data_IF_963533755107
#
_entry.id   IF_963533755107
#
_cell.length_a   1.000
_cell.length_b   1.000
_cell.length_c   1.000
_cell.angle_alpha   90.00
_cell.angle_beta   90.00
_cell.angle_gamma   90.00
#
_symmetry.space_group_name_H-M   'P 1'
#
loop_
_entity.id
_entity.type
_entity.pdbx_description
1 polymer ?
#
# COMPACT_ATOMS: atom_id res chain seq x y z
N UNK A 1 7.05 -12.94 0.25
CA UNK A 1 6.07 -13.12 -1.20
C UNK A 1 5.30 -13.87 -0.12
N UNK A 2 3.94 -13.38 -0.60
CA UNK A 2 2.95 -14.62 0.57
C UNK A 2 2.59 -15.78 -0.46
N UNK A 3 3.13 -16.32 -1.48
CA UNK A 3 2.84 -17.16 -2.57
C UNK A 3 3.30 -18.09 -1.62
N UNK A 4 4.67 -18.39 -0.80
CA UNK A 4 4.34 -19.22 0.27
C UNK A 4 4.06 -20.31 0.74
N UNK A 5 2.83 -19.65 0.83
CA UNK A 5 1.24 -20.22 1.67
C UNK A 5 0.92 -21.35 0.94
N UNK A 6 0.52 -20.99 -0.51
CA UNK A 6 0.17 -22.43 -1.29
C UNK A 6 0.79 -23.06 -1.08
N UNK A 7 -0.43 -24.41 -1.49
CA UNK A 7 -0.17 -25.52 -1.28
C UNK A 7 1.20 -26.01 -2.02
N UNK A 8 2.42 -26.92 -1.10
CA UNK A 8 3.54 -27.32 -2.03
C UNK A 8 4.49 -27.07 -2.40
N UNK A 9 4.17 -24.64 -2.32
CA UNK A 9 5.08 -24.30 -3.08
C UNK A 9 6.51 -23.64 -1.76
N UNK A 10 6.30 -24.03 -0.23
CA UNK A 10 7.26 -24.31 0.93
C UNK A 10 8.63 -24.20 0.56
N UNK A 11 8.89 -25.62 0.12
CA UNK A 11 9.55 -26.56 0.17
C UNK A 11 10.26 -25.62 -1.10
N UNK A 12 9.87 -24.98 -2.64
CA UNK A 12 10.67 -23.96 -3.46
C UNK A 12 11.21 -22.56 -2.97
N UNK A 13 9.97 -21.81 -2.14
CA UNK A 13 10.81 -21.21 -1.65
C UNK A 13 12.07 -21.15 -0.50
N UNK A 14 12.16 -22.65 0.57
CA UNK A 14 13.21 -22.41 0.98
C UNK A 14 14.89 -23.19 0.53
N UNK A 15 15.04 -23.49 -0.77
CA UNK A 15 15.52 -23.76 -1.80
C UNK A 15 16.60 -22.03 -1.89
N UNK A 16 17.89 -22.39 -1.90
CA UNK A 16 19.08 -21.10 -2.24
C UNK A 16 18.81 -20.80 -4.04
N UNK A 17 19.01 -19.60 -4.12
CA UNK A 17 18.44 -19.22 -5.57
C UNK A 17 18.62 -19.81 -6.87
N UNK A 18 20.01 -20.12 -6.81
CA UNK A 18 20.64 -21.05 -7.95
C UNK A 18 19.51 -22.27 -8.07
N UNK A 19 19.55 -23.25 -7.17
CA UNK A 19 18.71 -24.12 -7.36
C UNK A 19 16.90 -24.12 -7.61
N UNK A 20 16.43 -22.91 -6.75
CA UNK A 20 15.38 -22.56 -7.80
C UNK A 20 15.07 -22.43 -8.70
N UNK A 21 16.21 -21.49 -9.21
CA UNK A 21 16.24 -20.61 -10.71
C UNK A 21 16.30 -22.41 -11.13
N UNK A 22 16.97 -23.20 -11.17
CA UNK A 22 17.42 -24.35 -11.60
C UNK A 22 16.01 -25.36 -12.05
N UNK A 23 15.10 -25.34 -10.81
CA UNK A 23 13.83 -25.82 -10.61
C UNK A 23 12.84 -25.59 -11.45
N UNK A 24 12.82 -24.13 -11.51
CA UNK A 24 11.49 -23.27 -12.35
C UNK A 24 12.20 -23.33 -14.05
N UNK A 25 12.95 -23.34 -14.60
CA UNK A 25 13.37 -23.97 -15.98
C UNK A 25 12.82 -25.19 -16.49
N UNK A 26 12.01 -26.50 -15.28
CA UNK A 26 11.29 -27.78 -15.48
C UNK A 26 10.05 -26.99 -15.75
N UNK A 27 9.25 -26.99 -17.11
CA UNK A 27 7.94 -26.72 -17.26
C UNK A 27 7.10 -27.62 -16.62
N UNK A 28 7.11 -28.89 -16.00
CA UNK A 28 6.55 -29.93 -15.31
C UNK A 28 5.94 -29.16 -14.11
N UNK A 29 7.44 -29.01 -13.15
CA UNK A 29 6.89 -28.13 -12.22
C UNK A 29 6.57 -26.97 -12.40
N UNK A 30 6.68 -25.96 -13.16
CA UNK A 30 5.72 -24.94 -13.31
C UNK A 30 4.26 -25.33 -13.23
N UNK A 31 3.88 -26.32 -14.34
CA UNK A 31 2.65 -26.98 -14.55
C UNK A 31 2.40 -27.44 -12.73
N UNK A 32 2.64 -28.15 -12.00
CA UNK A 32 2.58 -28.73 -11.01
C UNK A 32 2.50 -27.76 -9.92
N UNK A 33 3.15 -26.39 -10.03
CA UNK A 33 3.11 -25.66 -9.02
C UNK A 33 1.83 -24.80 -9.11
N UNK A 34 1.64 -24.64 -10.52
CA UNK A 34 0.71 -23.65 -10.65
C UNK A 34 -1.45 -24.79 -10.73
N UNK A 35 -0.72 -25.93 -10.82
CA UNK A 35 -2.55 -26.46 -10.57
C UNK A 35 -2.20 -26.41 -8.82
N UNK A 36 -0.82 -26.74 -8.27
CA UNK A 36 -1.26 -26.90 -6.57
C UNK A 36 -2.17 -25.59 -6.20
N UNK A 37 -1.64 -24.24 -6.87
CA UNK A 37 -2.15 -23.04 -6.59
C UNK A 37 -3.84 -23.04 -6.56
N UNK A 38 -4.44 -23.86 -7.49
CA UNK A 38 -5.56 -24.00 -7.98
C UNK A 38 -6.50 -24.48 -6.98
N UNK A 39 -5.72 -25.41 -5.67
CA UNK A 39 -6.32 -26.24 -5.36
C UNK A 39 -7.56 -25.73 -4.13
N UNK A 40 -8.44 -26.27 -3.60
CA UNK A 40 -9.34 -25.63 -2.04
C UNK A 40 -8.66 -25.21 -1.24
N UNK A 41 -7.22 -26.06 -1.12
CA UNK A 41 -6.38 -25.96 0.33
C UNK A 41 -5.82 -24.66 0.24
N UNK A 42 -5.47 -23.93 -0.79
CA UNK A 42 -5.22 -22.84 -0.66
C UNK A 42 -5.81 -21.45 -0.17
N UNK A 43 -7.16 -22.00 0.01
CA UNK A 43 -7.58 -21.25 1.05
C UNK A 43 -7.92 -19.64 0.63
N UNK A 44 -7.97 -18.93 1.47
CA UNK A 44 -7.63 -16.97 1.19
C UNK A 44 -6.46 -16.82 0.59
N UNK A 45 -5.01 -17.45 0.26
CA UNK A 45 -4.33 -16.96 -0.66
C UNK A 45 -4.49 -18.07 -2.26
N UNK A 46 -5.93 -18.25 -2.36
CA UNK A 46 -6.30 -18.16 -3.85
C UNK A 46 -6.37 -17.31 -4.33
N UNK A 47 -6.58 -15.88 -3.64
CA UNK A 47 -6.89 -14.71 -4.77
C UNK A 47 -5.50 -14.35 -4.82
N UNK A 48 -3.80 -15.01 -4.87
CA UNK A 48 -2.90 -14.68 -5.66
C UNK A 48 -2.46 -14.84 -6.71
N UNK A 49 -3.75 -16.02 -7.12
CA UNK A 49 -3.39 -16.65 -7.90
C UNK A 49 -4.17 -16.34 -9.24
N UNK A 50 -4.79 -15.33 -9.04
CA UNK A 50 -5.37 -14.41 -10.74
C UNK A 50 -4.09 -13.73 -11.11
N UNK A 51 -3.28 -14.80 -12.20
CA UNK A 51 -1.81 -14.35 -12.81
C UNK A 51 -1.85 -13.57 -13.39
N UNK A 52 -3.03 -13.70 -14.99
CA UNK A 52 -3.46 -12.52 -15.55
C UNK A 52 -3.61 -10.99 -15.17
N UNK A 53 -3.90 -10.78 -13.62
CA UNK A 53 -3.94 -9.40 -12.90
C UNK A 53 -2.74 -8.59 -12.20
N UNK A 54 -1.60 -9.55 -12.75
CA UNK A 54 -0.71 -9.22 -11.86
C UNK A 54 -0.17 -7.81 -13.29
N UNK A 55 0.62 -6.63 -12.79
CA UNK A 55 1.28 -5.68 -13.35
C UNK A 55 2.84 -6.14 -13.39
N UNK A 56 3.86 -6.12 -14.70
CA UNK A 56 4.93 -6.08 -14.57
C UNK A 56 5.95 -4.68 -13.83
N UNK A 57 6.38 -4.67 -12.65
CA UNK A 57 7.10 -3.68 -12.12
C UNK A 57 8.21 -3.37 -13.01
N UNK A 58 9.30 -3.20 -11.77
CA UNK A 58 10.72 -3.29 -12.44
C UNK A 58 11.84 -4.39 -13.09
N UNK A 59 11.97 -4.38 -14.11
CA UNK A 59 13.16 -5.39 -14.38
C UNK A 59 14.05 -5.01 -14.65
N UNK A 60 15.16 -6.20 -14.93
CA UNK A 60 16.78 -5.79 -15.19
C UNK A 60 17.12 -6.22 -15.77
N UNK A 61 16.69 -7.38 -16.89
CA UNK A 61 17.08 -8.25 -17.76
C UNK A 61 16.69 -7.04 -19.40
N UNK A 62 17.50 -7.46 -20.66
CA UNK A 62 17.83 -6.61 -21.74
C UNK A 62 16.28 -7.71 -22.47
N UNK A 63 16.31 -9.05 -21.77
CA UNK A 63 15.01 -9.85 -22.43
C UNK A 63 13.48 -9.33 -21.91
N UNK A 64 13.68 -8.65 -20.49
CA UNK A 64 12.54 -8.02 -20.31
C UNK A 64 12.34 -6.35 -20.57
N UNK A 65 13.12 -6.53 -21.25
CA UNK A 65 13.20 -4.66 -21.31
C UNK A 65 11.70 -3.93 -22.45
N UNK A 66 10.76 -3.33 -21.92
CA UNK A 66 9.59 -2.82 -22.40
C UNK A 66 8.58 -3.46 -21.74
N UNK A 67 8.61 -4.26 -21.02
CA UNK A 67 7.84 -5.11 -20.36
C UNK A 67 7.38 -4.30 -19.06
N UNK A 68 7.67 -2.89 -17.93
CA UNK A 68 7.42 -2.43 -17.26
C UNK A 68 6.37 -1.99 -17.82
N UNK A 69 5.15 -1.85 -16.49
CA UNK A 69 3.85 -1.07 -16.52
C UNK A 69 2.76 -2.06 -17.42
N UNK A 70 3.02 -3.47 -18.10
CA UNK A 70 2.40 -4.47 -18.92
C UNK A 70 1.58 -4.67 -17.88
N UNK A 71 0.33 -5.77 -18.30
CA UNK A 71 -0.19 -6.94 -17.50
C UNK A 71 0.20 -8.47 -17.85
N UNK A 72 0.23 -8.95 -16.89
CA UNK A 72 0.76 -10.11 -17.54
C UNK A 72 0.21 -11.31 -18.25
N UNK A 73 -1.43 -10.91 -18.19
CA UNK A 73 -2.45 -11.27 -18.97
C UNK A 73 -2.33 -11.36 -20.43
N UNK A 74 -1.84 -9.68 -20.63
CA UNK A 74 -1.77 -9.10 -21.98
C UNK A 74 -0.27 -9.72 -22.66
N UNK A 75 0.91 -9.73 -22.04
CA UNK A 75 2.02 -10.20 -22.26
C UNK A 75 1.75 -12.19 -22.52
N UNK A 76 1.10 -12.75 -21.76
CA UNK A 76 0.99 -13.84 -22.01
C UNK A 76 0.00 -14.38 -23.37
N UNK A 77 -1.03 -13.35 -23.33
CA UNK A 77 -1.71 -13.96 -24.82
C UNK A 77 -0.98 -13.27 -25.80
N UNK A 78 -0.49 -12.22 -25.68
CA UNK A 78 0.88 -12.38 -26.92
C UNK A 78 1.79 -13.25 -27.50
N UNK A 79 2.09 -13.68 -26.37
CA UNK A 79 3.05 -15.19 -26.19
C UNK A 79 2.47 -16.47 -26.56
N UNK A 80 1.48 -16.13 -26.87
CA UNK A 80 0.42 -17.40 -26.87
C UNK A 80 0.93 -18.99 -25.52
N UNK A 81 1.07 -18.09 -24.67
CA UNK A 81 1.23 -18.99 -23.26
C UNK A 81 0.38 -18.68 -22.34
N UNK A 82 0.59 -19.64 -20.96
CA UNK A 82 -0.28 -19.53 -19.64
C UNK A 82 0.38 -18.60 -19.03
N UNK A 83 -0.40 -17.40 -18.32
CA UNK A 83 0.20 -16.60 -17.60
C UNK A 83 1.02 -16.95 -16.58
N UNK A 84 0.76 -17.82 -15.81
CA UNK A 84 1.66 -18.51 -14.30
C UNK A 84 3.27 -18.77 -15.64
N UNK A 85 3.35 -19.36 -16.54
CA UNK A 85 4.76 -19.95 -17.21
C UNK A 85 5.33 -18.75 -17.62
N UNK A 86 4.57 -17.70 -18.05
CA UNK A 86 4.88 -16.02 -18.80
C UNK A 86 5.84 -15.67 -17.45
N UNK A 87 4.97 -15.52 -16.19
CA UNK A 87 4.92 -15.02 -15.02
C UNK A 87 6.89 -15.63 -14.42
N UNK A 88 6.60 -17.02 -14.53
CA UNK A 88 8.03 -17.86 -14.33
C UNK A 88 9.35 -17.14 -14.97
N UNK A 89 9.04 -17.55 -16.58
CA UNK A 89 9.79 -16.96 -17.82
C UNK A 89 10.76 -15.42 -17.56
N UNK A 90 9.91 -14.69 -17.58
CA UNK A 90 10.21 -13.42 -17.10
C UNK A 90 11.16 -13.26 -15.76
N UNK A 91 10.76 -14.01 -14.37
CA UNK A 91 11.34 -13.69 -13.88
C UNK A 91 12.34 -14.51 -13.42
N UNK A 92 12.89 -15.62 -14.25
CA UNK A 92 14.04 -16.39 -14.24
C UNK A 92 15.25 -15.21 -15.39
N UNK A 93 14.38 -14.62 -16.35
CA UNK A 93 15.69 -13.68 -17.15
C UNK A 93 15.95 -12.81 -15.81
N UNK A 94 15.12 -11.90 -15.21
CA UNK A 94 15.76 -11.27 -14.20
C UNK A 94 16.54 -11.91 -13.24
N UNK A 95 16.77 -12.80 -13.01
CA UNK A 95 17.27 -13.89 -12.13
C UNK A 95 16.39 -13.79 -10.72
N UNK A 96 15.24 -14.13 -10.63
CA UNK A 96 14.11 -13.48 -9.96
C UNK A 96 13.83 -12.28 -8.67
N UNK A 97 14.72 -11.38 -9.65
CA UNK A 97 14.94 -10.22 -9.22
C UNK A 97 13.22 -9.32 -9.70
N UNK A 98 12.41 -9.63 -10.85
CA UNK A 98 11.48 -8.95 -11.01
C UNK A 98 10.10 -8.53 -10.16
N UNK A 99 10.22 -7.45 -10.43
CA UNK A 99 9.05 -6.52 -9.32
C UNK A 99 7.61 -6.65 -9.66
N UNK A 100 6.45 -7.95 -9.31
CA UNK A 100 5.04 -8.14 -9.65
C UNK A 100 4.33 -7.47 -8.52
N UNK A 101 3.34 -6.44 -9.31
CA UNK A 101 2.40 -5.93 -8.57
C UNK A 101 0.70 -6.52 -8.97
N UNK A 102 0.08 -7.41 -8.17
CA UNK A 102 -1.42 -7.74 -7.87
C UNK A 102 -1.94 -6.68 -8.43
N UNK A 103 -2.72 -6.23 -9.32
CA UNK A 103 -3.67 -5.31 -9.92
C UNK A 103 -4.84 -5.79 -8.65
N UNK A 104 -5.67 -4.42 -7.86
CA UNK A 104 -6.82 -4.26 -7.39
C UNK A 104 -7.24 -5.20 -7.97
N UNK A 105 -8.56 -5.87 -7.51
CA UNK A 105 -9.70 -6.98 -8.29
C UNK A 105 -11.19 -6.14 -8.09
N UNK A 106 -10.95 -5.28 -6.93
CA UNK A 106 -12.50 -4.27 -6.09
C UNK A 106 -11.92 -3.25 -6.60
N UNK A 107 -11.86 -2.72 -8.00
CA UNK A 107 -11.41 -1.31 -8.11
C UNK A 107 -12.42 -0.84 -9.60
N UNK A 108 -13.64 -1.03 -9.44
CA UNK A 108 -14.35 -0.95 -10.07
C UNK A 108 -15.35 0.54 -9.04
N UNK A 109 -16.17 1.25 -10.52
CA UNK A 109 -17.13 2.07 -9.82
C UNK A 109 -18.25 1.54 -8.92
N UNK A 110 -18.54 0.49 -8.65
CA UNK A 110 -19.53 -0.32 -8.05
C UNK A 110 -18.72 -0.49 -6.51
N UNK A 111 -17.94 -0.73 -6.86
CA UNK A 111 -17.10 -1.31 -5.19
C UNK A 111 -16.32 -0.09 -4.33
N UNK A 112 -15.89 1.08 -5.53
CA UNK A 112 -15.71 2.67 -4.68
C UNK A 112 -17.43 3.05 -4.19
N UNK A 113 -18.11 2.74 -4.66
CA UNK A 113 -19.20 3.47 -4.32
C UNK A 113 -19.93 2.88 -3.22
N UNK A 114 -19.54 1.69 -2.62
CA UNK A 114 -20.03 0.65 -1.70
C UNK A 114 -18.67 1.33 -0.45
N UNK A 115 -17.87 1.57 -1.23
CA UNK A 115 -16.91 1.93 0.00
C UNK A 115 -17.30 3.57 0.62
N UNK A 116 -17.45 4.32 -0.37
CA UNK A 116 -17.89 5.84 -0.04
C UNK A 116 -19.19 5.37 1.14
N UNK A 117 -20.35 4.54 0.79
CA UNK A 117 -21.19 4.36 1.64
C UNK A 117 -20.77 4.26 2.97
N UNK A 118 -19.80 3.29 2.79
CA UNK A 118 -19.06 2.98 4.35
C UNK A 118 -18.63 3.95 5.17
N UNK A 119 -18.10 4.99 4.75
CA UNK A 119 -17.16 5.63 5.20
C UNK A 119 -18.50 6.86 5.49
N UNK A 120 -19.57 7.17 5.48
CA UNK A 120 -20.05 7.78 5.81
C UNK A 120 -21.30 7.17 7.10
N UNK A 121 -21.03 5.79 7.23
CA UNK A 121 -21.11 5.08 8.48
C UNK A 121 -20.96 5.99 9.96
N UNK A 122 -21.73 6.27 10.92
CA UNK A 122 -21.01 6.96 12.19
C UNK A 122 -20.35 5.80 12.94
N UNK A 123 -19.96 4.56 12.43
CA UNK A 123 -19.11 3.44 12.88
C UNK A 123 -18.01 3.38 12.50
N UNK A 124 -17.97 3.97 11.36
CA UNK A 124 -16.28 3.66 10.20
C UNK A 124 -15.44 4.81 10.28
N UNK A 125 -14.19 4.41 10.50
CA UNK A 125 -13.25 5.45 10.52
C UNK A 125 -12.23 4.68 9.19
N UNK A 126 -11.98 6.25 8.53
CA UNK A 126 -10.74 6.21 7.98
C UNK A 126 -9.17 5.51 8.11
N UNK A 127 -8.34 4.52 8.59
CA UNK A 127 -7.45 4.32 9.05
C UNK A 127 -6.43 3.70 8.63
N UNK A 128 -5.09 3.16 8.96
CA UNK A 128 -4.84 1.74 9.28
C UNK A 128 -3.93 1.71 7.97
N UNK A 129 -2.90 1.91 8.18
CA UNK A 129 -1.94 2.39 6.43
C UNK A 129 -0.94 0.98 6.45
N UNK A 130 -0.99 -0.15 7.49
CA UNK A 130 0.07 -1.12 7.34
C UNK A 130 0.96 -0.78 7.33
N UNK A 131 1.61 0.53 7.56
CA UNK A 131 2.91 1.27 7.57
C UNK A 131 4.24 0.56 8.16
N UNK A 132 5.03 -0.13 8.23
CA UNK A 132 5.94 -0.67 9.01
C UNK A 132 5.85 -1.66 8.83
N UNK A 133 4.84 -2.61 8.94
CA UNK A 133 4.85 -4.15 8.19
C UNK A 133 5.14 -4.47 6.40
N UNK A 134 6.14 -5.60 6.04
CA UNK A 134 6.50 -5.61 4.94
C UNK A 134 6.81 -4.59 3.83
N UNK A 135 7.86 -3.96 4.76
CA UNK A 135 8.39 -3.06 3.92
C UNK A 135 9.57 -3.09 2.45
N UNK A 136 9.30 -4.19 2.34
CA UNK A 136 10.25 -5.06 0.64
C UNK A 136 8.93 -5.20 -0.32
N UNK A 137 7.33 -4.70 0.41
CA UNK A 137 6.65 -4.83 -0.40
C UNK A 137 5.14 -4.41 -0.33
N UNK A 138 5.27 -3.74 0.49
CA UNK A 138 3.72 -2.49 1.20
C UNK A 138 4.92 -0.91 1.41
N UNK A 139 3.86 0.08 0.54
CA UNK A 139 4.52 1.09 0.92
C UNK A 139 3.04 1.78 1.45
N UNK A 140 2.24 1.84 2.23
CA UNK A 140 0.90 2.25 2.58
C UNK A 140 1.26 3.71 3.55
N UNK A 141 2.38 4.09 3.94
CA UNK A 141 2.71 5.10 4.73
C UNK A 141 1.99 6.01 4.36
N UNK A 142 1.83 6.87 2.87
CA UNK A 142 1.09 7.81 2.29
C UNK A 142 -0.50 7.63 2.28
N UNK A 143 -0.95 6.94 2.68
CA UNK A 143 -2.65 6.54 2.90
C UNK A 143 -3.40 7.71 2.74
N UNK A 144 -2.84 8.60 4.02
CA UNK A 144 -3.77 10.26 4.41
C UNK A 144 -3.80 11.00 3.27
N UNK A 145 -2.49 11.60 2.81
CA UNK A 145 -2.13 12.33 1.46
C UNK A 145 -2.75 11.81 -0.03
N UNK A 146 -2.76 10.52 -0.15
CA UNK A 146 -3.22 9.98 -1.83
C UNK A 146 -4.67 9.79 -1.36
N UNK A 147 -5.17 9.24 -0.08
CA UNK A 147 -6.61 9.52 -0.03
C UNK A 147 -7.40 10.74 0.03
N UNK A 148 -6.52 12.05 0.72
CA UNK A 148 -6.76 13.51 -0.11
C UNK A 148 -6.97 13.48 -1.52
N UNK A 149 -6.18 13.72 -2.50
CA UNK A 149 -5.81 13.59 -3.67
C UNK A 149 -7.06 12.52 -4.24
N UNK A 150 -6.99 11.65 -3.94
CA UNK A 150 -8.21 10.81 -4.77
C UNK A 150 -9.70 12.10 -4.26
N UNK A 151 -9.81 11.86 -2.98
CA UNK A 151 -11.18 12.73 -2.53
C UNK A 151 -11.03 14.14 -3.11
N UNK A 152 -10.27 14.88 -3.79
CA UNK A 152 -10.28 16.05 -4.25
C UNK A 152 -9.97 16.43 -5.55
N UNK A 153 -9.35 15.29 -6.35
CA UNK A 153 -8.74 15.09 -7.99
C UNK A 153 -9.32 13.44 -8.52
N UNK A 154 -8.95 13.24 -7.67
CA UNK A 154 -9.19 11.34 -8.38
C UNK A 154 -10.95 11.06 -8.39
N UNK A 155 -11.32 10.32 -8.03
CA UNK A 155 -12.70 9.56 -7.95
C UNK A 155 -13.68 10.77 -7.16
N UNK A 156 -13.24 11.20 -6.35
CA UNK A 156 -13.68 12.62 -6.03
C UNK A 156 -15.19 11.84 -5.08
N UNK A 157 -14.94 10.90 -4.29
CA UNK A 157 -16.37 10.29 -4.01
C UNK A 157 -16.78 10.87 -2.10
N UNK A 158 -16.10 11.68 -2.18
CA UNK A 158 -16.48 12.61 -0.66
C UNK A 158 -16.12 13.90 -0.91
N UNK A 159 -16.61 15.19 -0.13
CA UNK A 159 -16.12 16.69 -0.51
C UNK A 159 -15.07 16.90 0.68
N UNK A 160 -14.25 18.18 0.37
CA UNK A 160 -12.76 18.64 0.73
C UNK A 160 -13.32 18.03 2.74
N UNK A 161 -14.36 18.76 2.87
CA UNK A 161 -14.40 18.79 4.46
C UNK A 161 -14.58 18.23 5.08
N UNK A 162 -15.44 16.51 4.41
CA UNK A 162 -16.20 15.05 5.20
C UNK A 162 -14.65 14.62 4.92
N UNK A 163 -13.76 15.11 3.99
CA UNK A 163 -12.16 13.68 3.86
C UNK A 163 -11.35 14.72 4.88
N UNK A 164 -11.48 15.67 5.27
CA UNK A 164 -10.38 16.45 6.32
C UNK A 164 -11.05 15.85 7.51
N UNK A 165 -12.88 16.13 8.18
CA UNK A 165 -13.19 15.23 9.01
C UNK A 165 -13.13 13.76 9.20
N UNK A 166 -12.76 12.88 8.10
CA UNK A 166 -12.32 11.61 8.34
C UNK A 166 -10.99 11.14 9.02
N UNK A 167 -10.12 12.73 8.41
CA UNK A 167 -8.32 12.02 8.92
C UNK A 167 -8.29 12.98 10.66
N UNK A 168 -9.08 13.96 10.91
CA UNK A 168 -9.26 14.64 11.68
C UNK A 168 -10.11 14.39 13.20
N UNK A 169 -11.34 14.79 12.65
CA UNK A 169 -12.63 15.29 13.96
C UNK A 169 -12.82 13.55 14.75
N UNK A 170 -12.94 12.48 13.25
CA UNK A 170 -13.61 11.14 13.60
C UNK A 170 -12.20 10.44 14.60
N UNK A 171 -11.17 10.23 14.31
CA UNK A 171 -10.50 9.37 14.68
C UNK A 171 -10.28 10.00 16.20
N UNK A 172 -10.25 11.48 16.13
CA UNK A 172 -10.19 12.22 17.52
C UNK A 172 -11.40 11.96 18.69
N UNK A 173 -12.44 12.08 18.17
CA UNK A 173 -13.46 11.63 18.62
C UNK A 173 -13.36 10.06 19.02
N UNK A 174 -13.33 9.26 18.45
CA UNK A 174 -13.38 7.57 18.79
C UNK A 174 -12.02 7.38 19.37
N UNK A 175 -10.75 7.70 19.89
CA UNK A 175 -9.88 7.34 20.72
C UNK A 175 -9.88 8.56 21.98
N UNK A 176 -11.10 9.21 21.73
CA UNK A 176 -11.47 10.09 23.11
C UNK A 176 -10.56 11.17 23.47
N UNK A 177 -9.37 11.65 21.96
CA UNK A 177 -8.44 12.95 22.55
C UNK A 177 -9.87 14.35 22.44
N UNK A 178 -9.71 14.88 23.98
CA UNK A 178 -9.93 16.36 24.14
C UNK A 178 -8.93 17.32 23.35
N UNK A 179 -9.67 18.55 23.12
CA UNK A 179 -9.27 19.67 22.13
C UNK A 179 -8.19 19.21 20.93
N UNK A 180 -8.49 18.41 20.08
CA UNK A 180 -8.03 17.82 19.13
C UNK A 180 -8.64 17.55 18.05
N UNK A 181 -8.20 17.32 16.71
CA UNK A 181 -9.43 16.83 15.43
C UNK A 181 -10.32 18.19 14.88
N UNK A 182 -9.83 19.20 15.78
CA UNK A 182 -10.64 20.49 15.43
C UNK A 182 -9.91 22.06 15.37
N UNK A 183 -9.94 23.03 14.36
CA UNK A 183 -9.78 24.00 15.04
C UNK A 183 -10.80 25.20 15.91
N UNK A 184 -10.20 25.11 16.96
CA UNK A 184 -11.23 25.99 18.22
C UNK A 184 -11.09 26.73 19.03
N UNK A 185 -11.12 27.49 19.15
CA UNK A 185 -10.65 28.04 20.18
C UNK A 185 -10.13 27.72 21.69
N UNK A 186 -8.89 27.74 22.26
CA UNK A 186 -8.42 26.79 23.53
C UNK A 186 -7.82 25.51 23.26
N UNK A 187 -7.88 25.33 22.38
CA UNK A 187 -7.73 24.04 21.45
C UNK A 187 -6.19 23.44 21.23
N UNK A 188 -5.32 22.84 21.32
CA UNK A 188 -4.28 22.45 20.57
C UNK A 188 -3.98 22.84 19.34
N UNK A 189 -3.12 23.48 18.57
CA UNK A 189 -2.91 23.74 17.33
C UNK A 189 -2.25 22.77 16.82
N UNK A 190 -2.57 21.47 16.59
CA UNK A 190 -2.29 20.75 15.69
C UNK A 190 -3.05 21.07 14.34
N UNK A 191 -2.05 21.43 13.28
CA UNK A 191 -2.93 21.97 11.66
C UNK A 191 -1.68 21.29 10.96
N UNK A 192 -2.26 21.23 10.13
CA UNK A 192 -1.72 21.03 8.36
C UNK A 192 -2.67 21.71 7.57
N UNK A 193 -1.14 22.29 7.25
CA UNK A 193 -1.42 23.67 5.62
C UNK A 193 -1.02 22.83 4.48
N UNK A 194 -1.92 22.75 3.50
CA UNK A 194 -1.93 21.81 2.21
C UNK A 194 -2.40 22.70 1.07
N UNK A 195 -1.73 22.25 -0.19
CA UNK A 195 -2.19 22.65 -1.64
C UNK A 195 -3.29 21.85 -1.75
N UNK A 196 -4.62 22.04 -1.87
CA UNK A 196 -5.49 21.03 -2.35
C UNK A 196 -5.62 20.70 -3.71
N UNK A 197 -4.67 21.51 -4.54
CA UNK A 197 -4.36 21.23 -6.08
C UNK A 197 -2.93 20.41 -6.38
N UNK A 198 -2.50 20.09 -5.26
CA UNK A 198 -1.41 19.35 -5.47
C UNK A 198 -0.75 18.43 -4.24
N UNK A 199 -1.48 18.45 -3.25
CA UNK A 199 -1.63 17.40 -1.72
C UNK A 199 -1.38 15.97 -2.67
N UNK A 200 -0.76 15.21 -2.21
CA UNK A 200 -0.85 13.05 -2.81
C UNK A 200 0.73 12.89 -2.09
N UNK A 201 0.79 12.35 -3.05
CA UNK A 201 1.72 11.26 -2.56
C UNK A 201 2.82 10.91 -3.94
N UNK A 202 3.68 10.60 -4.19
CA UNK A 202 4.81 10.32 -5.10
C UNK A 202 4.78 9.02 -5.63
N UNK A 203 4.93 8.42 -6.69
CA UNK A 203 5.48 7.38 -7.08
C UNK A 203 6.22 6.33 -5.92
N UNK A 204 5.91 4.85 -5.61
CA UNK A 204 6.10 3.85 -4.98
C UNK A 204 7.95 3.66 -5.83
N UNK A 205 8.76 4.21 -5.04
CA UNK A 205 10.40 3.76 -5.17
C UNK A 205 10.74 2.59 -4.26
N UNK A 206 11.50 1.82 -4.84
CA UNK A 206 12.25 1.01 -3.97
C UNK A 206 14.33 1.96 -3.66
N UNK A 207 13.97 1.71 -2.32
CA UNK A 207 15.08 2.58 -1.75
C UNK A 207 15.78 1.56 -1.12
N UNK A 208 17.58 1.78 -0.73
CA UNK A 208 18.26 1.33 -0.21
C UNK A 208 19.26 1.78 1.09
N UNK A 209 18.24 2.14 1.97
CA UNK A 209 18.13 2.99 3.28
C UNK A 209 18.59 2.25 4.79
N UNK A 210 17.73 0.96 4.35
CA UNK A 210 17.81 0.29 5.76
C UNK A 210 19.23 -0.55 6.23
N UNK A 211 19.92 -0.28 7.36
CA UNK A 211 20.93 -1.10 7.80
C UNK A 211 21.24 -2.40 7.00
N UNK A 212 22.39 -2.94 6.71
CA UNK A 212 23.09 -4.18 6.00
C UNK A 212 22.59 -4.09 4.32
N UNK A 213 22.35 -2.63 4.04
CA UNK A 213 21.74 -2.62 2.67
C UNK A 213 20.65 -3.13 2.33
N UNK A 214 19.40 -3.52 3.30
CA UNK A 214 18.25 -4.00 3.05
C UNK A 214 17.80 -2.57 2.16
N UNK A 215 16.10 -2.98 1.30
CA UNK A 215 15.59 -2.06 0.97
C UNK A 215 14.50 -2.44 1.51
N UNK A 216 13.86 -1.34 0.73
CA UNK A 216 11.93 -0.69 1.17
C UNK A 216 11.17 0.11 0.29
N UNK A 217 9.79 -0.06 0.26
CA UNK A 217 9.32 0.73 -0.15
C UNK A 217 8.99 1.76 -0.07
N UNK A 218 9.65 3.48 -0.59
CA UNK A 218 9.10 4.46 -0.09
C UNK A 218 8.49 5.49 -1.45
N UNK A 219 7.62 6.17 -0.18
CA UNK A 219 6.88 7.26 -1.04
C UNK A 219 6.82 8.60 -0.24
N UNK A 220 6.64 9.97 -0.73
CA UNK A 220 7.15 11.05 -0.15
C UNK A 220 5.30 11.56 0.28
N UNK A 221 5.20 12.39 0.74
CA UNK A 221 4.21 13.20 0.94
C UNK A 221 4.36 14.33 -0.06
N UNK A 222 3.33 14.78 -1.29
CA UNK A 222 3.33 16.01 -1.50
C UNK A 222 2.21 17.12 -1.42
N UNK A 223 2.64 18.40 -1.85
CA UNK A 223 1.54 19.39 -1.52
C UNK A 223 1.52 19.80 -0.24
N UNK A 224 2.39 19.50 0.87
CA UNK A 224 2.41 19.77 2.22
C UNK A 224 3.37 20.98 2.40
N UNK A 225 2.56 22.16 2.79
CA UNK A 225 3.67 23.52 3.06
C UNK A 225 3.89 23.23 4.66
N UNK A 226 3.25 22.95 5.42
CA UNK A 226 3.47 22.92 7.19
C UNK A 226 2.21 21.72 7.82
N UNK A 227 3.58 21.39 8.89
CA UNK A 227 2.29 20.49 9.66
C UNK A 227 3.10 21.56 11.03
N UNK A 228 2.11 21.86 11.54
CA UNK A 228 2.23 22.67 13.36
C UNK A 228 1.75 21.07 14.04
N UNK A 229 2.63 21.08 15.13
CA UNK A 229 1.97 20.30 16.85
C UNK A 229 2.37 20.82 17.52
N UNK A 230 0.88 21.19 18.30
CA UNK A 230 0.93 22.31 19.64
C UNK A 230 1.15 23.64 18.96
N UNK A 231 0.82 24.03 17.68
CA UNK A 231 1.60 25.66 17.57
C UNK A 231 2.73 25.61 17.22
N UNK A 232 3.84 24.42 16.84
CA UNK A 232 5.02 24.19 16.63
C UNK A 232 5.33 23.71 15.43
N UNK A 233 5.89 24.49 14.44
CA UNK A 233 6.34 23.95 13.35
C UNK A 233 7.39 23.05 12.99
N UNK A 234 6.58 21.37 13.33
CA UNK A 234 7.39 20.16 13.09
C UNK A 234 7.57 20.18 11.31
N UNK A 235 7.33 20.52 10.60
CA UNK A 235 7.53 20.15 9.31
C UNK A 235 7.50 21.50 8.26
N UNK A 236 8.01 22.05 7.33
CA UNK A 236 8.59 22.47 6.88
C UNK A 236 8.50 22.46 5.19
N UNK A 237 7.65 22.84 4.32
CA UNK A 237 7.85 22.36 3.00
C UNK A 237 8.30 20.80 2.59
N UNK A 238 7.92 20.07 3.03
CA UNK A 238 8.49 18.57 3.40
C UNK A 238 9.50 18.37 4.00
N UNK A 239 9.66 19.41 4.63
CA UNK A 239 11.07 18.95 5.60
C UNK A 239 10.69 19.10 7.06
N UNK A 240 11.40 17.87 7.73
CA UNK A 240 11.11 18.09 8.93
C UNK A 240 12.42 18.98 9.74
N UNK A 241 11.84 19.83 10.89
CA UNK A 241 12.31 20.83 11.29
C UNK A 241 12.90 20.63 12.58
N UNK A 242 13.35 19.13 12.89
CA UNK A 242 13.89 18.58 14.15
C UNK A 242 12.68 19.13 15.30
N UNK A 243 11.57 19.98 15.32
CA UNK A 243 11.46 20.63 16.76
C UNK A 243 10.18 18.77 17.14
N UNK A 244 10.61 18.88 18.67
CA UNK A 244 10.28 18.14 19.25
C UNK A 244 9.28 18.69 20.40
N UNK A 245 7.43 18.85 19.29
CA UNK A 245 6.64 19.63 20.20
C UNK A 245 5.62 18.90 20.30
N UNK A 246 5.28 16.94 20.28
CA UNK A 246 4.70 16.05 20.37
C UNK A 246 4.13 16.25 22.03
N UNK A 247 3.34 15.34 22.47
CA UNK A 247 3.39 14.65 23.25
C UNK A 247 2.53 13.49 23.39
N UNK A 248 3.06 12.63 24.52
CA UNK A 248 2.65 11.18 24.44
C UNK A 248 1.35 10.94 25.37
N UNK A 249 0.18 10.65 24.59
CA UNK A 249 -0.93 10.79 25.03
C UNK A 249 -1.50 9.36 25.40
N UNK A 250 -1.98 9.05 26.81
CA UNK A 250 -2.16 7.81 27.36
C UNK A 250 -3.64 8.07 27.54
N UNK A 251 -3.89 6.56 27.17
CA UNK A 251 -5.37 6.03 27.43
C UNK A 251 -5.99 6.06 29.06
N UNK A 252 -6.82 7.43 28.93
CA UNK A 252 -7.74 7.13 29.87
C UNK A 252 -7.11 8.28 31.11
N UNK A 253 -6.08 8.76 30.82
CA UNK A 253 -5.33 9.62 31.69
C UNK A 253 -5.23 10.90 30.67
N UNK A 254 -5.23 10.88 29.05
CA UNK A 254 -5.29 12.24 28.56
C UNK A 254 -6.17 11.84 27.42
N UNK A 255 -7.05 11.09 27.94
CA UNK A 255 -8.31 10.58 26.69
C UNK A 255 -9.35 10.86 27.93
N UNK A 256 -10.45 11.07 26.57
CA UNK A 256 -11.98 10.57 28.01
C UNK A 256 -12.32 8.82 27.28
N UNK A 257 -12.97 7.89 28.37
CA UNK A 257 -13.34 7.05 27.59
C UNK A 257 -14.49 7.18 26.96
N UNK A 258 -14.32 6.40 25.39
CA UNK A 258 -15.45 6.82 24.38
C UNK A 258 -16.42 5.41 24.79
N UNK A 259 -17.75 5.34 24.93
CA UNK A 259 -18.57 4.43 25.19
C UNK A 259 -19.56 4.10 23.65
N UNK A 260 -19.66 2.81 22.81
CA UNK A 260 -20.16 2.84 22.27
C UNK A 260 -21.88 2.84 22.39
N UNK A 261 -21.99 3.93 21.49
CA UNK A 261 -23.50 4.20 21.22
C UNK A 261 -24.77 3.45 20.71
#
# INVERSE_FOLDING_TARGET
>A
CALFQLPGWMDYFNMGIDARMETFRDPEVVTWLENQAALPEAGVFSRLTGWDNYMVGDTYSEANEGLKGRTLGDIARERGQRAFHTMVEISLNDDLKTVWWPLPTDDDAESWRLRAQAWEHPNVMIGGSDAGAHLDRMAGAPYTTAWLADCLRGRQLTSMENAIRHLTDVPARLFGFTGRGRIAEGWHADIVVFDPETVGATDVELVFDLPGGSKRLWSEATGISRVLVNGVVSVADGTATGAIAGKVMRAGVDTETVTAS
#
